data_IF_523403544000
#
_entry.id   IF_523403544000
#
_cell.length_a   1.000
_cell.length_b   1.000
_cell.length_c   1.000
_cell.angle_alpha   90.00
_cell.angle_beta   90.00
_cell.angle_gamma   90.00
#
_symmetry.space_group_name_H-M   'P 1'
#
loop_
_entity.id
_entity.type
_entity.pdbx_description
1 polymer ?
#
# COMPACT_ATOMS: atom_id res chain seq x y z
N UNK A 1 -26.28 -39.67 -55.72
CA UNK A 1 -26.43 -38.40 -55.09
C UNK A 1 -26.10 -38.24 -53.40
N UNK A 2 -25.34 -37.72 -52.68
CA UNK A 2 -24.86 -38.20 -51.70
C UNK A 2 -24.61 -36.65 -51.09
N UNK A 3 -26.03 -36.10 -50.15
CA UNK A 3 -26.12 -34.78 -50.12
C UNK A 3 -25.45 -35.27 -48.12
N UNK A 4 -24.65 -34.15 -48.03
CA UNK A 4 -24.05 -34.30 -46.27
C UNK A 4 -24.72 -33.18 -46.39
N UNK A 5 -25.66 -33.20 -44.46
CA UNK A 5 -25.49 -32.10 -43.92
C UNK A 5 -24.25 -31.94 -43.15
N UNK A 6 -24.11 -30.77 -42.84
CA UNK A 6 -23.39 -30.14 -42.03
C UNK A 6 -24.00 -29.63 -40.92
N UNK A 7 -24.14 -30.19 -40.07
CA UNK A 7 -24.57 -30.04 -38.77
C UNK A 7 -23.52 -28.76 -37.81
N UNK A 8 -24.16 -27.69 -37.92
CA UNK A 8 -23.20 -26.74 -36.76
C UNK A 8 -23.59 -26.67 -35.46
N UNK A 9 -22.49 -27.13 -34.78
CA UNK A 9 -22.72 -26.73 -33.60
C UNK A 9 -22.16 -25.45 -32.77
N UNK A 10 -23.34 -24.69 -32.65
CA UNK A 10 -22.93 -23.20 -32.06
C UNK A 10 -22.91 -23.58 -30.65
N UNK A 11 -21.68 -23.57 -29.74
CA UNK A 11 -21.54 -23.31 -28.62
C UNK A 11 -21.49 -22.07 -27.95
N UNK A 12 -23.14 -21.56 -27.43
CA UNK A 12 -23.37 -20.23 -26.44
C UNK A 12 -22.39 -20.38 -25.43
N UNK A 13 -21.26 -20.28 -24.85
CA UNK A 13 -20.79 -19.82 -23.70
C UNK A 13 -21.09 -18.66 -22.68
N UNK A 14 -22.54 -18.98 -22.36
CA UNK A 14 -23.29 -17.96 -21.17
C UNK A 14 -22.41 -17.66 -20.33
N UNK A 15 -21.55 -16.56 -20.19
CA UNK A 15 -20.94 -16.42 -18.96
C UNK A 15 -21.69 -15.54 -18.38
N UNK A 16 -21.97 -16.17 -16.93
CA UNK A 16 -23.26 -16.08 -16.11
C UNK A 16 -22.48 -15.05 -15.25
N UNK A 17 -22.74 -13.98 -14.77
CA UNK A 17 -21.81 -12.60 -14.11
C UNK A 17 -22.88 -12.60 -12.94
N UNK A 18 -21.98 -13.34 -11.89
CA UNK A 18 -23.03 -13.49 -10.43
C UNK A 18 -23.29 -11.93 -10.06
N UNK A 19 -24.56 -11.52 -10.00
CA UNK A 19 -24.68 -10.23 -9.30
C UNK A 19 -24.09 -10.41 -7.60
N UNK A 20 -23.30 -9.29 -7.86
CA UNK A 20 -22.90 -9.16 -5.85
C UNK A 20 -24.09 -8.79 -5.30
N UNK A 21 -24.32 -9.55 -4.08
CA UNK A 21 -25.38 -9.46 -2.89
C UNK A 21 -25.00 -8.14 -2.88
N UNK A 22 -26.22 -7.20 -2.49
CA UNK A 22 -26.17 -5.69 -1.82
C UNK A 22 -25.38 -5.94 -0.65
N UNK A 23 -24.91 -5.25 -0.12
CA UNK A 23 -24.29 -5.05 1.24
C UNK A 23 -25.77 -5.03 2.44
N UNK A 24 -25.63 -5.48 3.54
CA UNK A 24 -26.92 -4.46 4.55
C UNK A 24 -26.20 -3.09 4.64
N UNK A 25 -27.97 -2.74 4.37
CA UNK A 25 -27.49 -0.87 5.22
C UNK A 25 -27.39 -0.91 6.12
N UNK A 26 -26.24 -0.37 6.22
CA UNK A 26 -25.04 0.62 7.83
C UNK A 26 -26.59 1.72 8.37
N UNK A 27 -26.70 1.09 9.07
CA UNK A 27 -27.73 2.63 10.09
C UNK A 27 -26.85 3.60 10.41
N UNK A 28 -27.63 4.76 9.78
CA UNK A 28 -26.72 5.97 10.59
C UNK A 28 -26.73 6.19 11.97
N UNK A 29 -25.55 5.99 12.43
CA UNK A 29 -25.44 6.88 14.12
C UNK A 29 -24.62 7.93 13.81
N UNK A 30 -25.27 9.25 14.08
CA UNK A 30 -24.63 9.90 14.20
C UNK A 30 -23.50 10.48 14.95
N UNK A 31 -22.33 9.80 14.44
CA UNK A 31 -21.08 9.67 15.34
C UNK A 31 -20.52 11.44 15.20
N UNK A 32 -20.92 12.76 16.33
CA UNK A 32 -20.19 14.07 16.46
C UNK A 32 -18.75 14.05 16.43
N UNK A 33 -18.58 14.17 15.09
CA UNK A 33 -16.72 14.23 14.77
C UNK A 33 -16.40 15.48 15.46
N UNK A 34 -15.88 15.39 16.55
CA UNK A 34 -15.07 16.62 16.97
C UNK A 34 -13.85 16.61 16.23
N UNK A 35 -13.61 18.42 15.92
CA UNK A 35 -13.19 18.93 14.71
C UNK A 35 -11.44 18.48 15.27
N UNK A 36 -10.93 17.47 14.13
CA UNK A 36 -9.21 17.29 13.87
C UNK A 36 -8.63 18.50 14.13
N UNK A 37 -8.15 19.18 15.42
CA UNK A 37 -7.09 20.07 15.80
C UNK A 37 -6.17 20.28 14.81
N UNK A 38 -5.58 21.35 14.01
CA UNK A 38 -4.84 21.22 12.97
C UNK A 38 -3.29 21.08 13.67
N UNK A 39 -2.54 19.92 13.10
CA UNK A 39 -1.44 19.21 13.82
C UNK A 39 -0.41 20.30 13.54
N UNK A 40 0.26 20.62 14.41
CA UNK A 40 1.44 21.63 14.04
C UNK A 40 2.28 21.21 13.22
N UNK A 41 2.63 21.80 12.60
CA UNK A 41 3.88 22.16 11.17
C UNK A 41 4.68 21.68 11.58
N UNK A 42 5.23 20.43 11.51
CA UNK A 42 6.41 19.47 12.40
C UNK A 42 7.24 19.61 11.03
N UNK A 43 8.59 20.57 11.32
CA UNK A 43 9.75 20.50 10.64
C UNK A 43 10.27 18.83 10.27
N UNK A 44 10.70 19.34 8.83
CA UNK A 44 11.14 18.08 8.11
C UNK A 44 12.10 17.35 8.45
N UNK A 45 11.96 16.42 8.87
CA UNK A 45 13.05 15.23 9.20
C UNK A 45 14.35 15.51 8.45
N UNK A 46 15.51 15.06 9.49
CA UNK A 46 16.83 14.97 8.56
C UNK A 46 16.57 13.40 7.87
N UNK A 47 16.08 12.93 7.64
CA UNK A 47 16.01 11.37 6.77
C UNK A 47 15.31 12.16 5.56
N UNK A 48 13.93 13.14 5.61
CA UNK A 48 13.07 13.51 4.75
C UNK A 48 14.08 15.05 3.75
N UNK A 49 14.59 15.49 4.74
CA UNK A 49 15.90 16.42 3.92
C UNK A 49 16.63 15.38 3.19
N UNK A 50 17.23 14.39 3.74
CA UNK A 50 18.66 13.21 2.88
C UNK A 50 17.62 13.03 1.39
N UNK A 51 16.35 12.67 1.42
CA UNK A 51 15.81 11.45 0.21
C UNK A 51 15.32 12.90 -0.59
N UNK A 52 15.08 13.94 -0.14
CA UNK A 52 14.66 15.36 -1.11
C UNK A 52 16.04 15.39 -2.05
N UNK A 53 17.10 15.46 -1.08
CA UNK A 53 18.53 16.03 -2.08
C UNK A 53 18.81 15.07 -3.27
N UNK A 54 18.62 13.53 -2.69
CA UNK A 54 18.70 12.59 -3.75
C UNK A 54 17.82 12.26 -4.95
N UNK A 55 17.18 13.05 -4.89
CA UNK A 55 15.85 13.31 -5.92
C UNK A 55 14.66 12.68 -5.98
N UNK A 56 14.04 11.69 -4.70
CA UNK A 56 12.58 10.91 -4.21
C UNK A 56 11.71 12.10 -4.19
N UNK A 57 10.55 12.04 -4.44
CA UNK A 57 9.30 12.68 -4.06
C UNK A 57 8.90 12.56 -3.19
N UNK A 58 8.02 12.98 -2.12
CA UNK A 58 7.31 13.38 -1.19
C UNK A 58 6.29 12.90 -1.79
N UNK A 59 5.20 12.03 -1.57
CA UNK A 59 3.80 11.59 -2.36
C UNK A 59 2.71 12.65 -1.50
N UNK A 60 2.75 12.55 -0.38
CA UNK A 60 1.88 13.85 0.29
C UNK A 60 1.24 14.94 -0.70
N UNK A 61 2.97 15.55 -1.34
CA UNK A 61 3.08 16.68 -1.88
C UNK A 61 2.38 16.91 -2.91
N UNK A 62 2.09 15.29 -3.46
CA UNK A 62 1.56 15.15 -4.88
C UNK A 62 0.17 15.09 -4.92
N UNK A 63 -0.68 14.56 -3.88
CA UNK A 63 -2.02 14.58 -3.27
C UNK A 63 -2.13 14.33 -1.67
N UNK A 64 -2.50 15.77 -1.15
CA UNK A 64 -2.82 15.29 -0.07
C UNK A 64 -3.90 14.72 0.52
N UNK A 65 -5.14 14.08 0.02
CA UNK A 65 -5.68 13.24 0.37
C UNK A 65 -4.85 11.21 0.16
N UNK A 66 -3.70 11.07 0.43
CA UNK A 66 -3.49 10.33 0.43
C UNK A 66 -3.17 9.84 2.01
N UNK A 67 -3.47 8.66 2.75
CA UNK A 67 -3.34 8.44 3.95
C UNK A 67 -1.73 7.86 4.35
N UNK A 68 -1.28 8.80 5.23
CA UNK A 68 0.49 8.22 5.40
C UNK A 68 0.47 7.75 6.61
N UNK A 69 0.37 6.13 6.82
CA UNK A 69 0.61 5.27 7.78
C UNK A 69 1.79 4.96 8.10
N UNK A 70 2.69 5.06 8.29
CA UNK A 70 4.28 4.39 7.75
C UNK A 70 4.27 3.33 8.87
N UNK A 71 4.09 2.18 9.05
CA UNK A 71 4.15 1.00 10.43
C UNK A 71 5.76 0.93 11.07
N UNK A 72 6.75 1.43 10.11
CA UNK A 72 7.56 1.13 11.03
C UNK A 72 8.40 2.39 11.44
N UNK A 73 7.53 2.89 12.22
CA UNK A 73 7.51 4.22 12.67
C UNK A 73 6.97 4.13 13.67
N UNK A 74 6.16 2.97 14.22
CA UNK A 74 5.53 2.51 15.09
C UNK A 74 6.07 1.55 15.54
N UNK A 75 6.17 0.27 16.63
CA UNK A 75 6.69 -0.60 17.25
C UNK A 75 5.48 -1.97 16.62
N UNK A 76 4.24 -1.52 16.14
CA UNK A 76 3.29 -2.45 15.60
C UNK A 76 3.43 -2.94 14.17
N UNK A 77 4.65 -3.67 13.93
CA UNK A 77 5.64 -4.41 12.53
C UNK A 77 6.26 -5.76 12.85
N UNK A 78 6.19 -6.48 12.21
CA UNK A 78 7.34 -8.49 12.35
C UNK A 78 8.31 -7.59 13.13
N UNK A 79 8.82 -6.48 12.87
CA UNK A 79 9.81 -6.61 14.26
C UNK A 79 10.01 -6.32 15.28
N UNK A 80 9.20 -5.68 15.86
CA UNK A 80 8.21 -4.92 17.31
C UNK A 80 9.16 -4.17 17.64
N UNK A 81 9.92 -3.32 16.83
CA UNK A 81 11.02 -2.50 16.82
C UNK A 81 10.44 -0.93 16.51
N UNK A 82 10.62 0.08 16.95
CA UNK A 82 10.60 1.07 16.15
C UNK A 82 11.76 1.68 15.45
N UNK A 83 11.74 1.34 13.66
CA UNK A 83 12.76 1.54 12.98
C UNK A 83 12.98 3.17 12.65
N UNK A 84 11.78 3.62 11.68
CA UNK A 84 11.94 5.12 11.05
C UNK A 84 12.13 6.05 12.53
N UNK A 85 13.02 6.42 13.19
CA UNK A 85 12.93 6.67 14.56
C UNK A 85 12.79 8.56 14.41
N UNK A 86 13.04 9.19 13.03
CA UNK A 86 12.62 10.34 12.50
C UNK A 86 11.91 10.90 11.16
N UNK A 87 11.89 9.76 10.20
CA UNK A 87 11.25 9.86 9.20
C UNK A 87 9.23 9.52 9.60
N UNK A 88 8.82 10.15 8.75
CA UNK A 88 7.57 10.68 9.02
C UNK A 88 6.70 10.79 7.93
N UNK A 89 7.93 10.82 6.59
CA UNK A 89 7.22 11.14 5.03
C UNK A 89 7.29 10.13 4.22
N UNK A 90 6.46 9.51 3.55
CA UNK A 90 6.77 8.89 2.29
C UNK A 90 7.22 9.55 1.07
N UNK A 91 8.06 8.63 0.71
CA UNK A 91 8.92 9.04 -0.77
C UNK A 91 8.99 8.13 -1.29
N UNK A 92 9.04 8.54 -2.77
CA UNK A 92 9.39 7.51 -3.93
C UNK A 92 10.20 8.12 -4.89
N UNK A 93 10.59 7.13 -5.77
CA UNK A 93 11.25 7.55 -6.87
C UNK A 93 10.29 8.68 -7.95
N UNK A 94 10.63 9.74 -8.59
CA UNK A 94 9.91 9.99 -9.37
C UNK A 94 8.39 9.14 -10.41
N UNK A 95 9.07 8.31 -10.98
CA UNK A 95 8.47 6.73 -11.67
C UNK A 95 7.43 6.16 -10.93
N UNK A 96 7.74 6.34 -9.91
CA UNK A 96 6.95 4.96 -8.80
C UNK A 96 6.09 6.42 -8.49
N UNK A 97 6.39 7.36 -7.58
CA UNK A 97 5.34 8.58 -7.44
C UNK A 97 4.06 9.03 -8.86
N UNK A 98 4.55 9.02 -9.35
CA UNK A 98 3.72 9.50 -10.40
C UNK A 98 2.66 7.92 -11.20
N UNK A 99 3.12 6.90 -11.01
CA UNK A 99 2.18 5.37 -11.22
C UNK A 99 1.19 5.85 -9.67
N UNK A 100 2.01 5.54 -8.64
CA UNK A 100 1.15 5.61 -7.54
C UNK A 100 0.15 6.89 -7.57
N UNK A 101 0.34 8.06 -8.09
CA UNK A 101 -0.62 9.17 -8.29
C UNK A 101 -1.86 8.73 -9.01
N UNK A 102 -1.26 8.01 -10.48
CA UNK A 102 -2.21 7.58 -11.42
C UNK A 102 -2.99 6.45 -10.52
N UNK A 103 -2.75 5.56 -9.99
CA UNK A 103 -3.52 5.06 -9.13
C UNK A 103 -4.27 5.03 -8.34
N UNK A 104 -4.13 6.20 -7.46
CA UNK A 104 -4.78 6.81 -6.47
C UNK A 104 -5.89 7.63 -6.95
N UNK A 105 -6.00 8.30 -8.12
CA UNK A 105 -6.66 9.00 -9.07
C UNK A 105 -7.79 7.84 -9.60
N UNK A 106 -7.13 7.27 -9.73
CA UNK A 106 -8.38 5.87 -10.64
C UNK A 106 -9.13 5.19 -9.78
N UNK A 107 -8.31 5.18 -8.49
CA UNK A 107 -9.28 4.94 -7.41
C UNK A 107 -10.32 5.90 -6.89
N UNK A 108 -10.13 6.96 -7.06
CA UNK A 108 -10.97 8.66 -6.49
C UNK A 108 -11.77 8.35 -7.32
N UNK A 109 -11.38 7.72 -8.72
CA UNK A 109 -12.73 8.04 -9.77
C UNK A 109 -13.74 7.39 -9.96
N UNK A 110 -13.33 5.69 -9.88
CA UNK A 110 -14.37 4.89 -9.30
C UNK A 110 -15.13 4.79 -7.85
N UNK A 111 -14.65 5.10 -6.66
CA UNK A 111 -14.77 4.97 -5.40
C UNK A 111 -14.65 6.49 -4.47
N UNK A 112 -15.69 7.25 -4.85
CA UNK A 112 -14.54 9.10 -4.34
C UNK A 112 -14.99 8.75 -2.86
N UNK A 113 -14.98 8.16 -2.24
CA UNK A 113 -15.33 8.29 -0.68
C UNK A 113 -13.79 7.21 -0.50
N UNK A 114 -13.02 6.65 -1.22
CA UNK A 114 -12.11 5.74 -1.03
C UNK A 114 -10.61 5.97 -1.19
N UNK A 115 -9.25 6.04 -0.16
CA UNK A 115 -8.35 6.50 -0.47
C UNK A 115 -6.89 5.35 -0.44
N UNK A 116 -5.67 5.54 -0.89
CA UNK A 116 -4.89 4.52 -0.46
C UNK A 116 -4.18 5.15 0.67
N UNK A 117 -4.14 4.12 1.42
CA UNK A 117 -3.29 4.23 2.45
C UNK A 117 -1.40 3.51 2.56
N UNK A 118 -0.76 4.56 2.66
CA UNK A 118 0.70 4.00 2.38
C UNK A 118 1.64 3.61 3.68
N UNK A 119 1.97 2.41 3.83
CA UNK A 119 2.31 1.62 5.22
C UNK A 119 4.00 1.62 4.74
N UNK A 120 4.44 1.60 3.75
CA UNK A 120 5.90 1.46 3.53
C UNK A 120 6.21 2.21 1.92
N UNK A 121 7.34 3.00 2.09
CA UNK A 121 7.79 3.72 1.19
C UNK A 121 9.10 3.38 0.45
N UNK A 122 10.02 4.46 0.48
CA UNK A 122 11.64 4.79 0.70
C UNK A 122 11.85 4.19 1.63
N UNK A 123 12.85 3.09 1.61
CA UNK A 123 13.27 2.62 2.92
C UNK A 123 14.77 2.68 3.00
N UNK A 124 15.62 3.39 4.26
CA UNK A 124 16.66 3.47 4.44
C UNK A 124 17.48 2.37 4.38
N UNK A 125 18.32 2.20 3.90
CA UNK A 125 19.25 0.83 3.77
C UNK A 125 19.88 0.49 5.10
N UNK A 126 19.85 1.35 6.26
CA UNK A 126 20.39 1.08 7.26
C UNK A 126 18.75 0.51 8.23
N UNK A 127 17.65 0.88 8.13
CA UNK A 127 16.45 0.08 8.53
C UNK A 127 16.09 -1.33 7.54
N UNK A 128 16.75 -1.27 6.74
CA UNK A 128 16.51 -2.75 5.68
C UNK A 128 17.87 -3.87 6.35
N UNK A 129 18.87 -3.25 7.20
CA UNK A 129 19.43 -4.22 7.33
C UNK A 129 19.01 -4.61 9.12
N UNK A 130 18.32 -3.30 9.77
CA UNK A 130 17.84 -3.81 10.85
C UNK A 130 16.41 -5.09 10.87
N UNK A 131 15.58 -4.88 9.55
CA UNK A 131 14.35 -5.90 9.33
C UNK A 131 15.66 -6.98 9.49
N UNK A 132 16.53 -7.44 8.26
CA UNK A 132 17.25 -8.19 8.03
C UNK A 132 17.77 -8.84 9.28
N UNK A 133 18.51 -8.20 10.45
CA UNK A 133 18.97 -9.07 11.27
C UNK A 133 17.93 -9.43 12.30
N UNK A 134 16.58 -9.31 11.97
CA UNK A 134 15.42 -10.20 12.53
C UNK A 134 15.28 -11.07 12.14
N UNK A 135 15.16 -11.48 10.55
CA UNK A 135 14.73 -12.59 10.21
C UNK A 135 15.71 -13.77 9.36
N UNK A 136 16.75 -12.90 9.43
CA UNK A 136 18.30 -13.77 9.00
C UNK A 136 18.31 -15.45 9.85
N UNK A 137 18.17 -16.59 9.16
CA UNK A 137 18.46 -17.88 9.72
C UNK A 137 17.31 -18.05 10.64
N UNK A 138 16.43 -17.43 10.20
CA UNK A 138 14.86 -18.20 10.12
C UNK A 138 14.17 -18.69 8.85
N UNK A 139 13.19 -19.24 9.32
CA UNK A 139 12.06 -19.34 7.57
C UNK A 139 11.55 -17.73 7.04
N UNK A 140 11.65 -17.33 7.42
CA UNK A 140 10.80 -15.22 7.13
C UNK A 140 11.90 -15.32 6.53
N UNK A 141 13.61 -15.43 6.44
CA UNK A 141 14.37 -14.50 5.72
C UNK A 141 13.82 -13.98 4.44
N UNK A 142 12.92 -15.39 3.54
CA UNK A 142 12.77 -15.16 2.25
C UNK A 142 11.73 -13.92 1.80
N UNK A 143 11.15 -12.90 3.08
CA UNK A 143 10.35 -12.30 2.54
C UNK A 143 11.18 -10.86 2.91
N UNK A 144 12.13 -10.71 3.54
CA UNK A 144 13.08 -9.69 3.66
C UNK A 144 14.61 -9.81 2.39
N UNK A 145 14.47 -8.69 1.71
CA UNK A 145 15.74 -8.56 0.98
C UNK A 145 16.95 -8.17 1.55
N UNK A 146 17.66 -9.32 1.25
CA UNK A 146 19.34 -9.17 1.76
C UNK A 146 19.90 -7.89 1.52
N UNK A 147 20.45 -6.71 2.72
CA UNK A 147 20.73 -5.75 2.32
C UNK A 147 22.42 -5.95 1.73
N UNK A 148 23.16 -6.89 1.90
CA UNK A 148 24.57 -6.88 1.26
C UNK A 148 24.20 -7.98 0.11
N UNK A 149 23.33 -7.44 -0.62
CA UNK A 149 22.76 -8.39 -2.10
C UNK A 149 22.32 -7.21 -2.81
N UNK A 150 22.28 -5.49 -1.95
CA UNK A 150 21.87 -4.45 -2.55
C UNK A 150 20.31 -4.04 -2.13
N UNK A 151 20.00 -5.01 -1.01
CA UNK A 151 18.65 -4.56 -0.66
C UNK A 151 17.44 -5.35 -1.67
N UNK A 152 16.77 -4.10 -1.14
CA UNK A 152 15.06 -4.74 -2.64
C UNK A 152 14.79 -2.79 -2.72
N UNK A 153 13.07 -3.12 -3.68
CA UNK A 153 12.98 -1.92 -4.74
C UNK A 153 12.99 -0.59 -3.46
N UNK A 154 12.18 -1.01 -2.04
CA UNK A 154 12.09 -0.11 -1.29
C UNK A 154 13.19 0.88 -0.95
N UNK A 155 14.61 0.15 -0.88
CA UNK A 155 15.81 0.74 -0.90
C UNK A 155 16.12 2.32 -1.91
N UNK A 156 15.62 2.20 -3.18
CA UNK A 156 15.63 2.76 -4.30
C UNK A 156 14.46 3.42 -4.35
N UNK A 157 13.08 3.73 -3.76
CA UNK A 157 11.95 4.40 -3.63
C UNK A 157 11.04 3.86 -4.58
N UNK A 158 11.33 2.66 -5.12
CA UNK A 158 10.70 2.17 -6.46
C UNK A 158 9.51 0.82 -6.17
N UNK A 159 9.19 0.86 -4.58
CA UNK A 159 8.31 -0.04 -4.18
C UNK A 159 7.14 0.81 -3.08
N UNK A 160 6.15 0.67 -3.16
CA UNK A 160 4.98 0.47 -2.04
C UNK A 160 4.76 -0.22 -0.93
N UNK A 161 4.36 0.04 -0.17
CA UNK A 161 3.13 -0.73 0.42
C UNK A 161 1.66 0.09 1.02
N UNK A 162 0.96 -0.58 0.64
CA UNK A 162 -0.07 0.03 0.26
C UNK A 162 -1.39 -0.83 1.29
N UNK A 163 -2.65 -0.17 1.17
CA UNK A 163 -4.19 -0.87 1.42
C UNK A 163 -5.62 0.15 1.03
N UNK A 164 -6.25 0.42 0.68
CA UNK A 164 -7.59 0.86 0.46
C UNK A 164 -7.72 1.25 1.88
N UNK A 165 -8.43 2.62 2.16
CA UNK A 165 -8.98 3.05 3.30
C UNK A 165 -10.99 3.47 2.25
N UNK A 166 -11.34 3.22 3.81
CA UNK A 166 -13.05 3.89 3.90
C UNK A 166 -12.81 5.78 3.52
N UNK A 167 -13.79 6.22 3.65
CA UNK A 167 -14.16 7.78 3.67
C UNK A 167 -13.53 8.61 5.25
N UNK A 168 -13.52 7.03 6.27
CA UNK A 168 -13.13 7.49 7.65
C UNK A 168 -11.80 7.21 8.13
N UNK A 169 -11.47 6.77 6.99
CA UNK A 169 -9.67 6.46 7.12
C UNK A 169 -9.90 5.28 7.97
N UNK A 170 -10.60 4.09 7.58
CA UNK A 170 -10.14 2.80 7.96
C UNK A 170 -9.80 1.53 7.15
N UNK A 171 -8.55 0.87 7.27
CA UNK A 171 -8.39 -0.01 6.26
C UNK A 171 -9.46 -1.22 6.08
N UNK A 172 -9.84 -1.21 4.42
CA UNK A 172 -10.24 -2.45 4.02
C UNK A 172 -9.85 -3.68 4.61
N UNK A 173 -10.21 -4.36 4.67
CA UNK A 173 -10.32 -5.90 5.00
C UNK A 173 -9.73 -6.59 3.63
N UNK A 174 -8.23 -7.08 3.40
CA UNK A 174 -7.55 -7.03 2.06
C UNK A 174 -7.34 -8.49 2.30
N UNK A 175 -7.71 -9.48 2.65
CA UNK A 175 -7.39 -11.04 2.82
C UNK A 175 -6.28 -11.10 3.94
N UNK A 176 -5.14 -10.47 4.57
CA UNK A 176 -4.15 -10.50 5.25
C UNK A 176 -3.63 -9.03 5.77
N UNK A 177 -3.38 -9.24 7.05
CA UNK A 177 -2.42 -7.73 7.36
C UNK A 177 -1.41 -7.47 6.59
N UNK A 178 -1.05 -6.15 6.48
CA UNK A 178 0.13 -5.99 6.01
C UNK A 178 1.41 -6.70 6.57
N UNK A 179 2.36 -7.16 5.60
CA UNK A 179 3.80 -7.92 6.49
C UNK A 179 3.11 -8.94 6.78
N UNK A 180 2.72 -9.81 6.35
CA UNK A 180 1.98 -10.87 7.02
C UNK A 180 2.96 -12.17 6.09
N UNK A 181 3.47 -12.77 7.08
CA UNK A 181 4.83 -13.81 6.53
C UNK A 181 4.22 -15.02 6.49
N UNK A 182 3.32 -15.67 5.54
CA UNK A 182 3.02 -17.03 5.77
C UNK A 182 2.36 -16.96 4.38
N UNK A 183 2.03 -18.53 3.93
CA UNK A 183 1.61 -18.95 3.01
C UNK A 183 0.31 -18.27 2.25
N UNK A 184 -0.85 -17.48 3.44
CA UNK A 184 -1.84 -16.77 2.69
C UNK A 184 -1.36 -15.80 2.50
N UNK A 185 -0.31 -15.00 2.54
CA UNK A 185 -0.04 -13.72 1.41
C UNK A 185 0.59 -13.78 0.17
N UNK A 186 0.05 -14.80 -0.55
CA UNK A 186 1.08 -15.19 -1.81
C UNK A 186 -0.21 -15.29 -2.55
#
# INVERSE_FOLDING_TARGET
>A
LLTAFILLLSFTTSCQYKEAQPHPAFKDSIVLVTPVEPQPITSKSQTAFYLDSIGLMNIAELDSTFIIRLMYATPDNFTGQLLYTDLKEAYLHPDAAKALLEAHLLLKAQYPSYRLIIYDAARPMSVQKKMWDVVKGTSKYMYVSNPSRGGGLHNYGLAVDISIADSLGHPLPMGTEVDYMDAASH
#
